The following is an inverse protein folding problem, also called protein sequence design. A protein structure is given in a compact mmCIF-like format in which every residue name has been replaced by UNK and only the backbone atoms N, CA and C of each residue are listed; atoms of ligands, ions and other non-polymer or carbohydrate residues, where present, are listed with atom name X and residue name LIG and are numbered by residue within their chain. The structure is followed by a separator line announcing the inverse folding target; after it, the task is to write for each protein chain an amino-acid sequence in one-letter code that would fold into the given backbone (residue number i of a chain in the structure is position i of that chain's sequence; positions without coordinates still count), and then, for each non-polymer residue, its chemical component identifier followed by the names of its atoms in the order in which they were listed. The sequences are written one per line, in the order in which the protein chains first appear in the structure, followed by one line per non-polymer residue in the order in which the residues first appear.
data_IF_177206773191
#
_entry.id   IF_177206773191
#
_cell.length_a   1.000
_cell.length_b   1.000
_cell.length_c   1.000
_cell.angle_alpha   90.00
_cell.angle_beta   90.00
_cell.angle_gamma   90.00
#
_symmetry.space_group_name_H-M   'P 1'
#
loop_
_entity.id
_entity.type
_entity.pdbx_description
1 polymer ?
#
# COMPACT_ATOMS: atom_id res chain seq x y z
N UNK A 1 63.52 70.72 -39.75
CA UNK A 1 63.66 69.36 -40.09
C UNK A 1 62.64 69.27 -38.82
N UNK A 2 61.60 68.18 -39.01
CA UNK A 2 60.72 67.94 -37.70
C UNK A 2 60.44 66.62 -38.01
N UNK A 3 60.68 65.65 -37.08
CA UNK A 3 60.51 64.32 -37.32
C UNK A 3 59.31 63.80 -36.49
N UNK A 4 58.29 62.88 -37.25
CA UNK A 4 57.11 62.55 -36.68
C UNK A 4 57.53 61.49 -36.06
N UNK A 5 57.33 60.85 -34.89
CA UNK A 5 56.97 59.61 -34.88
C UNK A 5 55.33 59.11 -34.34
N UNK A 6 55.62 57.95 -34.93
CA UNK A 6 53.81 57.09 -34.94
C UNK A 6 54.40 56.58 -33.93
N UNK A 7 53.95 56.36 -32.98
CA UNK A 7 53.08 55.61 -31.79
C UNK A 7 52.41 54.49 -32.20
N UNK A 8 52.59 52.97 -32.70
CA UNK A 8 51.78 51.65 -32.75
C UNK A 8 50.67 51.60 -31.19
N UNK A 9 49.49 51.29 -31.65
CA UNK A 9 48.96 50.98 -30.58
C UNK A 9 48.85 49.66 -30.69
N UNK A 10 49.27 48.56 -29.94
CA UNK A 10 49.08 47.42 -30.29
C UNK A 10 47.50 46.94 -29.23
N UNK A 11 46.15 46.90 -29.93
CA UNK A 11 45.11 46.19 -29.16
C UNK A 11 44.95 44.59 -29.05
N UNK A 12 45.23 44.37 -27.76
CA UNK A 12 45.19 42.74 -27.35
C UNK A 12 44.30 42.56 -26.84
N UNK A 13 43.19 41.76 -27.96
CA UNK A 13 41.91 41.11 -27.91
C UNK A 13 42.27 39.64 -26.86
N UNK A 14 41.34 40.74 -25.65
CA UNK A 14 40.97 39.10 -24.93
C UNK A 14 39.44 38.58 -24.85
N UNK A 15 39.67 37.18 -25.61
CA UNK A 15 38.92 36.05 -25.80
C UNK A 15 38.37 35.95 -24.14
N UNK A 16 37.26 35.87 -24.17
CA UNK A 16 36.05 35.44 -22.98
C UNK A 16 35.94 33.93 -23.33
N UNK A 17 36.52 32.75 -22.94
CA UNK A 17 36.08 31.67 -22.85
C UNK A 17 34.74 31.84 -22.58
N UNK A 18 33.92 31.65 -22.99
CA UNK A 18 32.31 31.00 -22.27
C UNK A 18 32.32 29.50 -22.13
N UNK A 19 32.82 29.45 -20.37
CA UNK A 19 32.41 27.94 -19.48
C UNK A 19 30.74 27.46 -20.20
N UNK A 20 30.77 26.68 -20.78
CA UNK A 20 29.27 26.40 -20.86
C UNK A 20 29.51 25.35 -19.71
N UNK A 21 28.72 25.59 -18.44
CA UNK A 21 27.88 24.74 -17.35
C UNK A 21 27.00 23.59 -18.28
N UNK A 22 27.18 22.39 -17.98
CA UNK A 22 26.41 21.40 -18.21
C UNK A 22 25.55 21.53 -17.05
N UNK A 23 24.30 21.26 -17.69
CA UNK A 23 23.04 20.90 -16.06
C UNK A 23 24.03 19.66 -15.74
N UNK A 24 23.90 20.01 -14.01
CA UNK A 24 24.16 18.91 -13.52
C UNK A 24 22.75 18.57 -13.49
N UNK A 25 22.62 17.33 -13.99
CA UNK A 25 21.25 15.93 -14.03
C UNK A 25 21.40 15.90 -12.32
N UNK A 26 20.33 16.81 -11.84
CA UNK A 26 19.98 16.32 -10.58
C UNK A 26 19.66 14.76 -10.58
N UNK A 27 20.73 14.21 -10.04
CA UNK A 27 20.28 12.53 -9.74
C UNK A 27 18.91 12.64 -8.14
N UNK A 28 17.89 12.01 -9.21
CA UNK A 28 17.04 11.78 -8.64
C UNK A 28 17.44 10.32 -7.97
N UNK A 29 17.21 10.56 -6.27
CA UNK A 29 17.38 10.14 -5.54
C UNK A 29 16.43 8.45 -5.54
N UNK A 30 17.51 7.18 -5.59
CA UNK A 30 16.64 6.42 -5.63
C UNK A 30 15.72 5.71 -4.72
N UNK A 31 14.16 5.60 -5.69
CA UNK A 31 13.04 5.52 -4.90
C UNK A 31 13.07 4.58 -3.87
N UNK A 32 12.07 4.83 -2.69
CA UNK A 32 11.69 4.28 -1.52
C UNK A 32 10.32 3.82 -1.54
N UNK A 33 10.12 2.64 -1.68
CA UNK A 33 8.81 1.52 -1.95
C UNK A 33 8.62 0.55 -1.07
N UNK A 34 7.06 1.03 -0.53
CA UNK A 34 6.51 0.04 0.77
C UNK A 34 5.71 -0.78 0.33
N UNK A 35 5.99 -2.20 0.30
CA UNK A 35 4.84 -2.93 -0.07
C UNK A 35 4.52 -3.50 1.31
N UNK A 36 2.91 -3.42 1.43
CA UNK A 36 1.80 -4.65 1.89
C UNK A 36 1.78 -5.67 1.56
N UNK A 37 1.85 -6.81 1.90
CA UNK A 37 1.07 -8.46 1.70
C UNK A 37 0.50 -8.90 2.51
N UNK A 38 -1.19 -8.71 1.56
CA UNK A 38 -1.71 -10.11 2.47
C UNK A 38 -1.58 -11.27 1.66
N UNK A 39 -3.04 -11.80 1.63
CA UNK A 39 -2.89 -13.27 0.99
C UNK A 39 -4.42 -13.52 0.00
N UNK A 40 -5.43 -13.19 0.63
CA UNK A 40 -7.14 -13.51 -0.02
C UNK A 40 -6.81 -13.25 -1.46
N UNK A 41 -6.37 -12.06 -2.05
CA UNK A 41 -6.57 -11.56 -3.34
C UNK A 41 -4.95 -11.74 -3.83
N UNK A 42 -4.24 -12.74 -3.50
CA UNK A 42 -2.90 -13.30 -4.47
C UNK A 42 -3.29 -14.14 -5.51
N UNK A 43 -2.73 -13.69 -6.59
CA UNK A 43 -2.67 -14.33 -8.08
C UNK A 43 -2.91 -16.09 -7.98
N UNK A 44 -3.77 -17.25 -7.90
CA UNK A 44 -3.48 -18.60 -7.57
C UNK A 44 -4.21 -18.78 -6.42
N UNK A 45 -4.32 -17.67 -5.71
CA UNK A 45 -5.09 -18.11 -4.46
C UNK A 45 -6.60 -18.16 -4.39
N UNK A 46 -7.48 -19.33 -4.09
CA UNK A 46 -8.69 -19.59 -4.65
C UNK A 46 -9.56 -20.58 -3.84
N UNK A 47 -8.73 -20.99 -2.61
CA UNK A 47 -9.64 -21.25 -1.55
C UNK A 47 -9.02 -20.65 -0.14
N UNK A 48 -9.82 -20.82 0.59
CA UNK A 48 -9.67 -20.18 2.21
C UNK A 48 -8.35 -21.35 2.47
N UNK A 49 -8.26 -23.05 2.63
CA UNK A 49 -7.05 -23.36 2.79
C UNK A 49 -6.09 -22.99 2.33
N UNK A 50 -5.73 -22.12 1.85
CA UNK A 50 -4.37 -21.24 0.76
C UNK A 50 -4.00 -20.49 1.84
N UNK A 51 -5.08 -19.80 2.60
CA UNK A 51 -4.64 -18.54 3.52
C UNK A 51 -4.76 -19.12 4.99
N UNK A 52 -5.33 -19.84 5.40
CA UNK A 52 -5.32 -20.62 6.96
C UNK A 52 -3.80 -21.30 6.76
N UNK A 53 -3.16 -20.34 7.81
CA UNK A 53 -1.97 -21.47 8.59
C UNK A 53 -2.21 -22.65 8.97
N UNK A 54 -3.44 -23.31 9.30
CA UNK A 54 -3.83 -24.46 9.53
C UNK A 54 -4.37 -25.13 8.34
N UNK A 55 -4.67 -24.66 7.37
CA UNK A 55 -5.22 -24.78 5.86
C UNK A 55 -3.84 -26.19 5.49
N UNK A 56 -4.72 -26.98 4.30
CA UNK A 56 -3.51 -27.90 3.88
C UNK A 56 -2.81 -27.45 2.84
N UNK A 57 -3.25 -26.29 2.10
CA UNK A 57 -2.89 -25.91 0.64
C UNK A 57 -2.06 -24.66 1.19
N UNK A 58 -1.78 -24.11 2.41
CA UNK A 58 -0.98 -22.87 3.38
C UNK A 58 0.51 -22.66 2.63
N UNK A 59 0.99 -23.99 2.40
CA UNK A 59 2.41 -23.89 1.99
C UNK A 59 2.72 -23.37 0.28
N UNK A 60 1.50 -23.87 -0.46
CA UNK A 60 0.79 -23.54 -1.60
C UNK A 60 1.20 -21.85 -1.46
N UNK A 61 -0.21 -21.12 -0.71
CA UNK A 61 -0.53 -19.80 -0.41
C UNK A 61 0.63 -19.00 -0.49
N UNK A 62 1.52 -19.56 0.75
CA UNK A 62 2.82 -18.90 1.11
C UNK A 62 3.71 -18.61 0.50
N UNK A 63 3.91 -19.72 -0.56
CA UNK A 63 4.87 -19.83 -2.26
C UNK A 63 4.09 -18.51 -3.07
N UNK A 64 3.02 -18.88 -3.46
CA UNK A 64 2.39 -17.83 -4.31
C UNK A 64 2.43 -16.18 -3.81
N UNK A 65 2.40 -16.12 -2.46
CA UNK A 65 2.51 -14.36 -1.69
C UNK A 65 4.13 -14.60 -1.71
N UNK A 66 5.02 -14.96 -2.30
CA UNK A 66 6.52 -14.73 -2.10
C UNK A 66 6.85 -14.78 -3.66
N UNK A 67 6.45 -15.41 -4.50
CA UNK A 67 6.66 -15.11 -5.86
C UNK A 67 5.86 -14.34 -6.56
N UNK A 68 4.63 -13.30 -5.85
CA UNK A 68 4.55 -12.51 -6.33
C UNK A 68 4.84 -11.26 -5.67
N UNK A 69 5.75 -10.79 -4.41
CA UNK A 69 6.54 -10.43 -4.28
C UNK A 69 7.32 -9.71 -4.92
N UNK A 70 8.26 -11.28 -5.61
CA UNK A 70 9.63 -11.25 -5.93
C UNK A 70 9.16 -10.72 -7.26
N UNK A 71 7.93 -10.94 -7.98
CA UNK A 71 7.79 -10.36 -9.14
C UNK A 71 7.80 -8.67 -9.07
N UNK A 72 7.04 -8.25 -8.08
CA UNK A 72 7.07 -6.92 -8.02
C UNK A 72 8.25 -6.09 -7.94
N UNK A 73 9.50 -6.60 -7.17
CA UNK A 73 10.63 -6.16 -6.67
C UNK A 73 11.68 -6.33 -7.43
N UNK A 74 11.73 -7.46 -8.49
CA UNK A 74 12.29 -7.83 -9.65
C UNK A 74 12.37 -6.84 -10.79
N UNK A 75 11.10 -5.74 -10.69
CA UNK A 75 9.94 -5.10 -11.78
C UNK A 75 11.34 -3.76 -11.41
N UNK A 76 11.05 -3.47 -9.82
CA UNK A 76 11.48 -2.17 -9.14
C UNK A 76 12.67 -2.17 -9.53
N UNK A 77 13.75 -3.17 -8.84
CA UNK A 77 15.34 -3.26 -9.46
C UNK A 77 15.74 -3.33 -10.52
N UNK A 78 15.46 -3.62 -11.73
CA UNK A 78 15.33 -3.86 -13.39
C UNK A 78 15.54 -2.37 -13.83
N UNK A 79 14.78 -1.47 -13.20
CA UNK A 79 14.47 0.20 -13.21
C UNK A 79 15.56 0.75 -12.12
N UNK A 80 15.54 0.34 -11.23
CA UNK A 80 16.29 1.53 -10.24
C UNK A 80 16.90 0.15 -9.15
N UNK A 81 17.98 -0.38 -9.74
CA UNK A 81 18.97 -1.29 -8.76
C UNK A 81 19.37 -0.86 -7.57
N UNK A 82 19.41 0.33 -7.00
CA UNK A 82 19.36 1.25 -6.26
C UNK A 82 17.97 1.16 -4.97
N UNK A 83 17.08 1.19 -5.47
CA UNK A 83 16.35 1.29 -4.78
C UNK A 83 15.82 0.49 -3.32
N UNK A 84 15.32 1.63 -2.16
CA UNK A 84 14.76 0.81 -1.03
C UNK A 84 13.46 -0.07 -0.99
N UNK A 85 13.54 -1.29 -0.54
CA UNK A 85 12.04 -1.60 -0.77
C UNK A 85 11.98 -2.42 0.78
N UNK A 86 10.66 -1.55 1.35
CA UNK A 86 10.50 -2.58 2.53
C UNK A 86 9.35 -3.50 2.73
N UNK A 87 9.22 -4.67 2.76
CA UNK A 87 8.23 -5.55 2.16
C UNK A 87 7.25 -5.56 3.83
N UNK A 88 6.09 -5.58 4.21
CA UNK A 88 5.40 -6.24 5.57
C UNK A 88 4.58 -7.44 5.37
N UNK A 89 4.46 -8.14 6.07
CA UNK A 89 3.49 -8.99 5.94
C UNK A 89 2.29 -8.79 6.89
N UNK A 90 1.58 -8.64 6.15
CA UNK A 90 0.31 -8.14 6.56
C UNK A 90 -1.09 -9.11 6.53
N UNK A 91 -0.84 -10.65 6.42
CA UNK A 91 -1.83 -11.57 6.86
C UNK A 91 -2.00 -12.11 8.10
N UNK A 92 -3.28 -11.97 8.52
CA UNK A 92 -3.05 -13.22 9.75
C UNK A 92 -2.52 -12.59 11.16
N UNK A 93 -1.37 -13.78 10.93
CA UNK A 93 -0.38 -13.74 12.21
C UNK A 93 1.25 -13.08 11.69
N UNK A 94 1.38 -12.42 10.65
CA UNK A 94 2.02 -11.81 9.80
C UNK A 94 3.84 -12.73 9.98
N UNK A 95 3.20 -13.98 9.32
CA UNK A 95 4.68 -14.75 9.08
C UNK A 95 4.16 -15.46 7.47
N UNK A 96 4.00 -14.91 6.87
CA UNK A 96 3.34 -16.04 5.34
C UNK A 96 4.84 -15.58 4.31
N UNK A 97 4.68 -14.85 4.02
CA UNK A 97 6.14 -14.69 3.23
C UNK A 97 7.32 -15.30 3.30
N UNK A 98 7.72 -16.05 2.45
CA UNK A 98 9.15 -17.25 2.99
C UNK A 98 10.19 -15.98 2.71
N UNK A 99 10.56 -15.11 3.68
CA UNK A 99 12.20 -13.85 3.35
C UNK A 99 13.34 -14.70 2.69
N UNK A 100 13.61 -16.07 3.20
CA UNK A 100 14.49 -16.29 2.38
C UNK A 100 14.82 -16.78 1.52
N UNK A 101 13.89 -16.95 0.32
CA UNK A 101 13.31 -16.58 -0.62
C UNK A 101 13.24 -15.56 -1.21
N UNK A 102 13.38 -14.34 -0.81
CA UNK A 102 13.25 -12.41 -1.32
C UNK A 102 14.19 -12.32 -1.80
N UNK A 103 14.92 -11.37 -2.83
CA UNK A 103 15.38 -10.87 -3.41
C UNK A 103 15.93 -10.20 -2.13
N UNK A 104 17.81 -10.24 -1.62
CA UNK A 104 18.55 -10.51 -1.13
C UNK A 104 18.47 -8.77 -0.33
N UNK A 105 18.60 -7.68 -1.50
CA UNK A 105 18.06 -5.98 -1.17
C UNK A 105 16.81 -5.66 -0.47
N UNK A 106 15.85 -6.77 -0.38
CA UNK A 106 14.72 -6.58 0.33
C UNK A 106 15.11 -6.52 2.12
N UNK A 107 14.31 -5.22 2.56
CA UNK A 107 13.89 -5.69 3.67
C UNK A 107 12.61 -5.69 3.82
N UNK A 108 12.34 -6.46 5.44
CA UNK A 108 11.15 -7.29 5.16
C UNK A 108 10.65 -7.25 6.79
N UNK A 109 9.42 -7.12 7.16
CA UNK A 109 8.93 -6.90 8.62
C UNK A 109 8.10 -8.55 8.30
N UNK A 110 8.26 -9.32 9.33
CA UNK A 110 7.19 -10.29 10.14
C UNK A 110 7.71 -9.86 11.61
N UNK A 111 5.89 -11.10 11.83
CA UNK A 111 5.23 -11.18 13.42
C UNK A 111 4.19 -10.39 13.10
N UNK A 112 3.84 -10.57 14.46
CA UNK A 112 2.50 -10.38 15.24
C UNK A 112 3.03 -9.82 16.60
N UNK A 113 2.59 -9.01 17.24
CA UNK A 113 1.81 -8.01 17.26
C UNK A 113 2.57 -7.10 17.08
N UNK A 114 2.51 -5.79 15.37
CA UNK A 114 2.87 -4.78 15.11
C UNK A 114 1.71 -3.84 15.52
N UNK A 115 2.12 -2.70 15.91
CA UNK A 115 1.04 -1.69 16.71
C UNK A 115 0.30 -0.90 15.31
N UNK A 116 1.48 -0.80 13.86
CA UNK A 116 0.57 -0.32 12.44
C UNK A 116 0.22 -1.49 11.58
N UNK A 117 0.37 -3.09 12.03
CA UNK A 117 -0.55 -4.14 11.29
C UNK A 117 0.31 -4.17 10.07
N UNK A 118 -0.72 -3.59 8.91
CA UNK A 118 -0.29 -4.16 7.88
C UNK A 118 0.60 -3.05 7.24
N UNK A 119 0.46 -1.44 7.72
CA UNK A 119 1.16 -0.24 7.50
C UNK A 119 2.74 -0.30 8.10
N UNK A 120 2.91 -1.32 9.10
CA UNK A 120 3.82 -1.36 9.47
C UNK A 120 5.50 -0.75 9.23
N UNK A 121 5.82 0.42 9.47
CA UNK A 121 7.00 0.61 8.68
C UNK A 121 7.05 1.79 8.00
N UNK A 122 5.49 2.16 7.37
CA UNK A 122 5.39 2.88 6.00
C UNK A 122 5.47 4.45 6.77
N UNK A 123 5.56 4.50 8.17
CA UNK A 123 5.94 6.20 8.52
C UNK A 123 7.78 6.50 8.45
N UNK A 124 8.34 5.82 8.31
CA UNK A 124 9.32 6.20 7.86
C UNK A 124 9.88 7.01 6.44
N UNK A 125 8.71 7.23 5.77
CA UNK A 125 8.67 8.08 4.55
C UNK A 125 8.96 6.99 2.97
N UNK A 126 8.09 6.92 2.66
CA UNK A 126 8.25 6.13 1.10
C UNK A 126 7.73 7.05 -0.12
N UNK A 127 8.72 7.07 -1.33
CA UNK A 127 7.82 7.49 -2.19
C UNK A 127 6.25 6.84 -2.78
N UNK A 128 6.18 6.02 -2.91
CA UNK A 128 5.01 5.06 -2.65
C UNK A 128 4.53 3.82 -1.94
N UNK A 129 3.33 3.44 -2.13
CA UNK A 129 3.05 1.96 -1.47
C UNK A 129 2.49 1.61 -1.92
N UNK A 130 2.60 0.42 -2.01
CA UNK A 130 2.14 -0.93 -3.28
C UNK A 130 1.68 -1.77 -2.20
N UNK A 131 0.28 -2.29 -2.88
CA UNK A 131 -1.25 -3.01 -1.58
C UNK A 131 -1.01 -4.69 -3.05
N UNK A 132 -0.48 -5.60 -2.13
CA UNK A 132 -0.50 -7.26 -2.57
C UNK A 132 -1.69 -7.82 -2.06
N UNK A 133 -2.08 -8.81 -2.59
CA UNK A 133 -2.99 -9.57 -2.21
C UNK A 133 -4.16 -8.83 -1.42
N UNK A 134 -4.67 -7.80 -1.74
CA UNK A 134 -5.91 -7.44 -0.89
C UNK A 134 -7.12 -7.91 -1.63
N UNK A 135 -7.96 -7.34 -0.68
CA UNK A 135 -9.40 -8.74 -0.61
C UNK A 135 -10.65 -7.07 -0.26
N UNK A 136 -11.42 -7.62 -0.98
CA UNK A 136 -12.30 -6.70 -0.97
C UNK A 136 -13.15 -6.78 0.72
N UNK A 137 -13.63 -5.61 1.28
CA UNK A 137 -14.63 -4.95 3.09
C UNK A 137 -15.18 -6.10 2.73
N UNK A 138 -15.60 -6.48 4.02
CA UNK A 138 -16.82 -6.85 4.75
C UNK A 138 -17.70 -6.35 4.01
N UNK A 139 -18.91 -7.60 3.67
CA UNK A 139 -20.47 -7.27 3.04
C UNK A 139 -20.49 -7.16 1.79
N UNK A 140 -19.33 -6.98 1.20
CA UNK A 140 -19.10 -6.92 -0.74
C UNK A 140 -19.66 -8.83 -1.14
N UNK A 141 -20.89 -8.13 -2.00
CA UNK A 141 -21.61 -9.57 -2.56
C UNK A 141 -20.45 -10.10 -3.61
N UNK A 142 -19.64 -9.51 -3.87
CA UNK A 142 -18.58 -10.00 -5.12
C UNK A 142 -17.13 -10.31 -4.98
N UNK A 143 -16.73 -10.11 -3.33
CA UNK A 143 -15.71 -10.26 -2.86
C UNK A 143 -14.99 -11.78 -2.55
N UNK A 144 -14.37 -12.23 -2.97
CA UNK A 144 -13.44 -13.26 -2.59
C UNK A 144 -12.71 -13.25 -1.22
N UNK A 145 -13.07 -13.66 -0.17
CA UNK A 145 -12.76 -13.92 1.23
C UNK A 145 -13.20 -13.03 1.88
N UNK A 146 -13.87 -11.68 1.56
CA UNK A 146 -14.40 -10.41 1.64
C UNK A 146 -14.61 -10.41 3.46
N UNK A 147 -13.43 -9.56 3.73
CA UNK A 147 -13.97 -9.21 5.42
C UNK A 147 -13.61 -7.89 5.64
N UNK A 148 -13.39 -7.23 6.99
CA UNK A 148 -12.35 -5.93 7.49
C UNK A 148 -11.51 -6.54 9.07
N UNK A 149 -10.25 -6.53 8.90
CA UNK A 149 -9.75 -6.94 9.89
C UNK A 149 -9.86 -8.14 11.27
N UNK A 150 -11.18 -8.64 10.56
CA UNK A 150 -11.72 -9.74 11.52
C UNK A 150 -13.04 -9.92 10.94
N UNK A 151 -13.25 -11.06 11.30
CA UNK A 151 -14.90 -11.88 10.73
C UNK A 151 -15.92 -11.24 11.71
N UNK A 152 -15.42 -11.03 12.53
CA UNK A 152 -16.62 -10.29 13.36
C UNK A 152 -17.03 -8.49 12.98
N UNK A 153 -16.14 -7.98 12.35
CA UNK A 153 -16.44 -6.65 11.52
C UNK A 153 -17.61 -6.90 10.25
N UNK A 154 -18.65 -6.32 10.42
CA UNK A 154 -19.38 -6.03 9.06
C UNK A 154 -19.75 -4.78 8.55
N UNK A 155 -19.36 -3.46 8.83
CA UNK A 155 -18.81 -2.89 7.93
C UNK A 155 -17.99 -1.30 8.68
N UNK A 156 -17.25 -0.93 8.23
CA UNK A 156 -16.30 0.50 8.67
C UNK A 156 -16.48 1.30 7.76
N UNK A 157 -16.64 2.75 8.58
CA UNK A 157 -16.82 3.99 7.35
C UNK A 157 -15.49 5.35 8.59
N UNK A 158 -15.03 5.53 7.19
CA UNK A 158 -14.23 7.06 7.71
C UNK A 158 -14.79 8.13 6.90
N UNK A 159 -15.35 8.95 7.99
CA UNK A 159 -16.21 10.38 6.92
C UNK A 159 -17.19 10.13 6.24
N UNK A 160 -18.27 9.23 6.46
CA UNK A 160 -18.88 8.96 5.44
C UNK A 160 -18.64 7.47 4.10
N UNK A 161 -17.36 7.32 4.23
CA UNK A 161 -17.07 6.27 3.08
C UNK A 161 -16.66 5.30 3.62
N UNK A 162 -17.68 4.19 3.27
CA UNK A 162 -17.22 2.99 3.57
C UNK A 162 -15.97 2.11 3.08
N UNK A 163 -15.34 1.33 4.09
CA UNK A 163 -14.12 1.21 3.51
C UNK A 163 -13.36 -0.56 3.98
N UNK A 164 -12.81 -0.83 3.44
CA UNK A 164 -12.31 -2.13 3.83
C UNK A 164 -11.02 -1.61 4.70
N UNK A 165 -9.99 -3.18 4.62
CA UNK A 165 -8.61 -3.29 5.04
C UNK A 165 -7.66 -1.82 4.00
N UNK A 166 -8.08 -2.36 3.10
CA UNK A 166 -7.43 -1.14 2.07
C UNK A 166 -7.52 0.12 1.87
N UNK A 167 -9.01 0.57 2.24
CA UNK A 167 -9.04 1.90 2.84
C UNK A 167 -8.56 2.81 3.50
N UNK A 168 -8.98 1.23 4.79
CA UNK A 168 -8.36 2.38 6.15
C UNK A 168 -6.54 2.57 6.10
N UNK A 169 -5.94 1.38 5.08
CA UNK A 169 -4.50 1.18 4.94
C UNK A 169 -4.33 2.83 4.53
N UNK A 170 -4.88 2.93 2.98
CA UNK A 170 -5.10 4.03 2.28
C UNK A 170 -4.89 5.82 3.10
N UNK A 171 -5.95 5.43 4.03
CA UNK A 171 -6.34 6.86 5.13
C UNK A 171 -5.08 6.84 6.27
N UNK A 172 -3.80 6.37 6.34
CA UNK A 172 -2.98 5.67 6.82
C UNK A 172 -1.63 6.38 6.27
N UNK A 173 -1.96 5.73 4.77
CA UNK A 173 -0.42 6.12 4.02
C UNK A 173 -1.19 7.53 3.71
N UNK A 174 -1.85 8.30 3.18
CA UNK A 174 -2.19 9.38 3.24
C UNK A 174 -2.07 10.68 4.24
N UNK A 175 -2.24 10.10 5.70
CA UNK A 175 -1.53 10.96 6.71
C UNK A 175 -0.26 10.95 6.83
N UNK A 176 0.57 10.10 5.84
CA UNK A 176 2.21 10.49 6.44
C UNK A 176 2.85 10.39 4.80
N UNK A 177 1.43 10.94 4.05
CA UNK A 177 2.28 11.21 2.90
C UNK A 177 3.01 10.58 1.56
N UNK A 178 2.43 9.46 1.72
CA UNK A 178 2.83 8.57 1.08
C UNK A 178 1.51 7.86 0.42
N UNK A 179 1.43 8.04 -1.29
CA UNK A 179 0.65 7.67 -2.17
C UNK A 179 0.33 6.15 -1.85
N UNK A 180 -0.73 5.83 -2.22
CA UNK A 180 -0.51 4.14 -2.94
C UNK A 180 -0.68 4.17 -4.34
N UNK A 181 0.35 3.73 -4.92
CA UNK A 181 0.64 4.19 -6.56
C UNK A 181 0.49 2.47 -7.08
N UNK A 182 0.07 1.45 -6.91
CA UNK A 182 -0.19 0.27 -7.41
C UNK A 182 -0.76 -0.73 -6.34
N UNK A 183 -2.12 -1.07 -6.55
CA UNK A 183 -3.14 -2.31 -5.52
C UNK A 183 -3.34 -3.95 -6.42
N UNK A 184 -2.98 -4.82 -6.02
CA UNK A 184 -3.21 -6.09 -6.92
C UNK A 184 -4.31 -6.74 -6.03
N UNK A 185 -5.19 -7.27 -6.32
CA UNK A 185 -6.58 -8.01 -5.83
C UNK A 185 -7.71 -8.70 -6.55
N UNK A 186 -8.38 -8.91 -5.50
CA UNK A 186 -9.73 -9.14 -6.43
C UNK A 186 -10.39 -8.05 -7.03
N UNK A 187 -11.45 -8.64 -8.03
CA UNK A 187 -11.93 -7.29 -8.90
C UNK A 187 -12.56 -6.70 -7.69
N UNK A 188 -13.34 -6.98 -6.52
CA UNK A 188 -14.37 -5.91 -6.15
C UNK A 188 -13.00 -5.57 -5.08
N UNK A 189 -11.77 -5.67 -4.50
CA UNK A 189 -10.67 -5.11 -4.10
C UNK A 189 -10.16 -3.91 -5.03
N UNK A 190 -10.21 -4.02 -6.27
CA UNK A 190 -9.58 -3.21 -6.92
C UNK A 190 -10.41 -2.23 -7.64
N UNK A 191 -11.56 -2.61 -7.98
CA UNK A 191 -13.01 -1.42 -7.72
C UNK A 191 -12.97 -0.54 -6.74
N UNK A 192 -13.13 -1.35 -5.58
CA UNK A 192 -13.00 -0.07 -4.32
C UNK A 192 -11.84 0.27 -4.03
N UNK A 193 -10.89 0.29 -4.16
CA UNK A 193 -9.61 1.53 -4.37
C UNK A 193 -9.59 1.71 -5.18
N UNK A 194 -9.41 1.12 -6.29
CA UNK A 194 -9.11 2.54 -7.36
C UNK A 194 -10.79 3.66 -7.47
N UNK A 195 -11.97 3.46 -6.41
CA UNK A 195 -12.54 4.65 -6.14
C UNK A 195 -11.65 5.69 -4.87
N UNK A 196 -10.46 5.30 -4.40
CA UNK A 196 -10.30 6.23 -3.42
C UNK A 196 -8.94 6.45 -3.70
N UNK A 197 -7.84 5.97 -4.25
CA UNK A 197 -6.58 6.38 -4.81
C UNK A 197 -6.36 5.85 -6.29
N UNK A 198 -5.45 6.73 -6.94
CA UNK A 198 -4.96 7.42 -8.81
C UNK A 198 -4.16 5.80 -8.79
N UNK A 199 -3.71 5.18 -7.75
CA UNK A 199 -2.53 3.93 -8.64
C UNK A 199 -3.23 3.37 -9.44
N UNK A 200 -2.30 2.59 -10.24
CA UNK A 200 -2.08 0.99 -10.89
C UNK A 200 -3.15 -0.51 -10.65
N UNK A 201 -4.43 -0.65 -10.90
CA UNK A 201 -4.60 -1.51 -10.65
C UNK A 201 -4.58 -3.19 -11.30
N UNK A 202 -4.40 -3.73 -10.35
CA UNK A 202 -4.07 -5.23 -10.96
C UNK A 202 -4.92 -6.35 -10.27
N UNK A 203 -6.34 -6.85 -11.29
CA UNK A 203 -7.17 -7.72 -11.07
C UNK A 203 -6.12 -9.61 -10.94
N UNK A 204 -6.51 -9.76 -10.10
CA UNK A 204 -5.62 -11.47 -9.67
C UNK A 204 -6.73 -12.49 -10.35
N UNK A 205 -7.84 -12.47 -9.85
CA UNK A 205 -9.12 -13.19 -9.70
C UNK A 205 -10.51 -12.69 -10.00
N UNK A 206 -11.66 -12.79 -10.03
CA UNK A 206 -13.03 -12.67 -9.89
C UNK A 206 -13.90 -13.62 -8.88
N UNK A 207 -14.97 -13.13 -7.49
CA UNK A 207 -15.29 -14.25 -7.45
C UNK A 207 -16.34 -14.87 -7.78
N UNK A 208 -16.34 -16.19 -7.52
CA UNK A 208 -17.42 -16.95 -8.10
C UNK A 208 -18.62 -17.27 -7.11
N UNK A 209 -18.06 -17.08 -5.58
CA UNK A 209 -18.84 -17.05 -4.61
C UNK A 209 -17.92 -16.53 -3.28
N UNK A 210 -18.44 -16.72 -2.18
CA UNK A 210 -17.54 -15.59 -1.15
C UNK A 210 -16.59 -16.49 -0.68
N UNK A 211 -16.17 -17.94 -1.09
CA UNK A 211 -15.13 -18.75 -0.89
C UNK A 211 -14.55 -19.41 -1.99
N UNK A 212 -14.96 -19.29 -3.27
CA UNK A 212 -14.47 -19.98 -4.87
C UNK A 212 -14.36 -18.74 -5.67
N UNK A 213 -13.19 -18.35 -6.40
CA UNK A 213 -12.88 -17.56 -7.66
C UNK A 213 -12.45 -18.12 -8.79
N UNK A 214 -12.37 -17.43 -9.52
CA UNK A 214 -12.08 -17.69 -11.22
C UNK A 214 -10.76 -17.00 -11.26
N UNK A 215 -9.78 -17.99 -11.16
CA UNK A 215 -8.67 -17.35 -11.34
C UNK A 215 -7.60 -16.90 -12.43
N UNK A 216 -7.33 -15.87 -12.70
CA UNK A 216 -5.90 -15.62 -13.61
C UNK A 216 -4.70 -16.28 -13.01
N UNK A 217 -3.72 -17.21 -14.08
CA UNK A 217 -2.59 -18.05 -13.77
C UNK A 217 -1.88 -16.98 -13.13
N UNK A 218 -0.63 -17.36 -12.35
CA UNK A 218 -0.17 -16.67 -11.50
C UNK A 218 0.82 -15.88 -12.89
N UNK A 219 1.57 -16.77 -13.61
CA UNK A 219 2.39 -16.11 -14.68
C UNK A 219 2.02 -14.59 -15.22
N UNK A 220 0.50 -14.57 -15.60
CA UNK A 220 -0.05 -13.60 -15.66
C UNK A 220 -0.18 -12.84 -15.26
N UNK A 221 -0.35 -12.80 -14.05
CA UNK A 221 -0.54 -11.73 -12.74
C UNK A 221 0.63 -10.89 -12.77
N UNK A 222 2.00 -11.99 -12.65
CA UNK A 222 3.16 -11.38 -12.28
C UNK A 222 3.15 -10.66 -13.49
N UNK A 223 3.12 -10.79 -15.18
CA UNK A 223 3.94 -10.21 -16.08
C UNK A 223 3.03 -8.62 -15.86
N UNK A 224 1.38 -8.95 -15.59
CA UNK A 224 0.83 -7.82 -15.00
C UNK A 224 0.98 -6.89 -14.27
N UNK A 225 1.89 -7.25 -13.03
CA UNK A 225 2.15 -6.69 -11.73
C UNK A 225 3.28 -6.05 -12.49
N UNK A 226 4.34 -6.25 -13.07
CA UNK A 226 5.42 -6.30 -13.96
C UNK A 226 5.51 -5.43 -14.46
N UNK A 227 4.78 -4.60 -15.31
CA UNK A 227 3.88 -3.63 -16.65
C UNK A 227 3.09 -2.50 -15.27
N UNK A 228 2.43 -2.73 -14.29
CA UNK A 228 1.91 -2.29 -13.62
C UNK A 228 2.77 -1.36 -12.98
N UNK A 229 3.76 -1.67 -12.42
CA UNK A 229 5.02 -1.42 -11.75
C UNK A 229 6.03 -0.59 -12.37
N UNK A 230 5.89 -0.77 -13.77
CA UNK A 230 6.84 0.35 -14.58
C UNK A 230 6.33 1.58 -14.51
N UNK A 231 4.73 1.49 -15.09
CA UNK A 231 3.76 2.86 -14.64
C UNK A 231 3.80 3.35 -13.54
N UNK A 232 3.80 2.68 -12.69
CA UNK A 232 3.69 3.44 -11.63
C UNK A 232 4.94 3.82 -11.27
N UNK A 233 5.88 3.78 -11.24
CA UNK A 233 7.06 4.28 -11.33
C UNK A 233 7.67 5.74 -12.22
N UNK A 234 7.23 5.70 -13.57
CA UNK A 234 6.74 6.51 -14.17
C UNK A 234 5.76 7.96 -13.45
N UNK A 235 5.14 7.04 -12.76
CA UNK A 235 3.52 8.12 -12.05
C UNK A 235 4.34 8.88 -11.21
N UNK A 236 5.30 7.99 -10.54
CA UNK A 236 6.00 8.29 -9.32
C UNK A 236 6.71 9.45 -9.57
N UNK A 237 7.90 9.29 -10.64
CA UNK A 237 8.38 10.61 -11.03
C UNK A 237 7.86 11.64 -11.71
N UNK A 238 7.05 11.06 -12.53
CA UNK A 238 6.32 12.87 -12.79
C UNK A 238 5.06 13.38 -11.95
N UNK A 239 5.28 12.46 -10.11
CA UNK A 239 4.25 13.32 -9.45
C UNK A 239 2.71 12.96 -9.66
N UNK A 240 2.30 12.54 -10.72
CA UNK A 240 1.13 11.83 -10.74
C UNK A 240 0.08 11.64 -10.08
N UNK A 241 0.54 10.84 -8.78
CA UNK A 241 0.03 10.19 -7.50
C UNK A 241 -0.52 11.22 -6.12
N UNK A 242 -1.33 11.51 -6.06
CA UNK A 242 -1.73 11.75 -5.09
C UNK A 242 -2.31 10.96 -3.34
N UNK A 243 -1.48 11.25 -2.23
CA UNK A 243 -2.04 10.59 -1.14
C UNK A 243 -3.40 11.35 -0.83
N UNK A 244 -4.03 10.06 -0.42
CA UNK A 244 -5.78 10.13 -0.02
C UNK A 244 -5.87 10.52 1.04
N UNK A 245 -6.35 11.99 1.20
CA UNK A 245 -7.12 13.03 2.12
C UNK A 245 -8.32 12.27 2.60
N UNK A 246 -8.53 11.16 3.39
CA UNK A 246 -9.56 11.39 4.22
C UNK A 246 -10.11 12.40 4.99
N UNK A 247 -9.87 13.53 5.32
CA UNK A 247 -10.02 14.79 5.95
C UNK A 247 -9.91 15.04 7.61
N UNK A 248 -9.58 15.60 8.23
CA UNK A 248 -9.64 15.56 9.77
C UNK A 248 -10.71 16.96 10.14
N UNK A 249 -11.07 16.62 11.44
CA UNK A 249 -11.44 14.86 11.90
C UNK A 249 -11.96 14.14 11.89
N UNK A 250 -11.40 12.73 11.81
CA UNK A 250 -11.95 11.46 11.50
C UNK A 250 -13.26 11.16 11.81
N UNK A 251 -14.35 11.12 11.25
CA UNK A 251 -15.52 10.33 11.73
C UNK A 251 -15.42 8.81 11.48
N UNK A 252 -15.46 7.67 12.60
CA UNK A 252 -15.12 6.44 12.70
C UNK A 252 -16.03 5.91 12.98
N UNK A 253 -17.23 4.86 12.42
CA UNK A 253 -18.06 4.17 12.38
C UNK A 253 -17.89 2.59 12.28
N UNK A 254 -18.43 2.05 13.01
CA UNK A 254 -17.68 0.57 12.67
C UNK A 254 -19.27 -0.63 13.28
N UNK A 255 -19.30 -1.74 12.65
CA UNK A 255 -20.13 -2.13 12.45
C UNK A 255 -20.01 -3.66 13.14
N UNK A 256 -20.62 -4.24 13.94
CA UNK A 256 -20.27 -5.79 14.96
C UNK A 256 -20.85 -6.86 14.39
N UNK A 257 -20.58 -7.69 13.94
CA UNK A 257 -21.66 -9.24 14.37
C UNK A 257 -22.13 -9.13 15.87
N UNK A 258 -22.00 -8.75 16.83
CA UNK A 258 -22.60 -8.71 18.31
C UNK A 258 -22.61 -7.57 19.01
N UNK A 259 -23.48 -7.78 19.78
CA UNK A 259 -23.70 -6.51 20.69
C UNK A 259 -22.81 -6.36 21.58
N UNK A 260 -22.52 -7.29 22.12
CA UNK A 260 -21.16 -7.52 23.21
C UNK A 260 -20.21 -6.51 22.76
N UNK A 261 -20.03 -7.10 21.55
CA UNK A 261 -18.48 -6.23 20.67
C UNK A 261 -19.17 -4.28 21.60
N UNK A 262 -20.06 -3.92 21.01
CA UNK A 262 -20.26 -2.13 21.09
C UNK A 262 -20.53 -1.99 22.62
N UNK A 263 -21.24 -2.84 23.95
CA UNK A 263 -21.54 -2.90 24.90
C UNK A 263 -19.80 -2.90 25.88
N UNK A 264 -18.82 -3.58 25.31
CA UNK A 264 -17.51 -3.52 25.98
C UNK A 264 -16.47 -2.21 25.17
N UNK A 265 -17.40 -2.16 23.98
CA UNK A 265 -16.35 -0.58 23.30
C UNK A 265 -16.31 0.72 23.76
N UNK A 266 -18.04 0.72 24.84
CA UNK A 266 -18.13 1.88 25.33
C UNK A 266 -17.25 2.37 26.67
N UNK A 267 -16.28 1.31 26.92
CA UNK A 267 -15.72 1.75 27.88
C UNK A 267 -13.97 2.87 27.55
N UNK A 268 -14.29 2.60 25.98
CA UNK A 268 -13.42 3.16 25.40
C UNK A 268 -13.65 5.04 25.83
N UNK A 269 -13.29 5.81 26.17
CA UNK A 269 -13.56 7.44 26.33
C UNK A 269 -13.69 7.89 24.99
N UNK A 270 -14.88 8.63 24.79
CA UNK A 270 -15.33 8.79 23.75
C UNK A 270 -16.00 8.00 23.11
N UNK A 271 -15.82 6.82 23.31
CA UNK A 271 -16.90 5.39 22.15
C UNK A 271 -18.48 6.42 22.37
N UNK A 272 -18.89 6.45 21.29
CA UNK A 272 -20.40 6.28 21.48
C UNK A 272 -21.25 5.16 20.44
N UNK A 273 -22.18 4.25 21.33
CA UNK A 273 -23.24 3.39 20.52
C UNK A 273 -23.89 3.74 19.87
N UNK A 274 -24.38 3.73 18.89
CA UNK A 274 -25.01 4.19 17.46
C UNK A 274 -26.05 3.18 17.59
N UNK A 275 -26.30 2.15 17.75
CA UNK A 275 -27.30 1.32 17.77
C UNK A 275 -26.92 -0.12 18.24
N UNK A 276 -27.39 -1.22 18.40
CA UNK A 276 -26.83 -2.43 19.02
C UNK A 276 -25.64 -2.89 18.42
N UNK A 277 -25.74 -2.69 17.61
CA UNK A 277 -24.33 -3.29 16.65
C UNK A 277 -23.30 -2.56 15.91
N UNK A 278 -23.13 -1.34 16.10
CA UNK A 278 -23.07 0.15 15.76
C UNK A 278 -21.79 0.95 16.70
N UNK A 279 -20.75 0.78 16.83
CA UNK A 279 -20.14 2.32 17.88
C UNK A 279 -19.44 3.29 16.71
N UNK A 280 -19.75 4.64 16.82
CA UNK A 280 -18.78 5.99 16.45
C UNK A 280 -18.01 6.27 17.41
N UNK A 281 -16.80 7.45 16.64
CA UNK A 281 -15.67 7.83 17.41
C UNK A 281 -15.21 9.00 16.53
N UNK A 282 -15.56 9.82 17.03
CA UNK A 282 -14.29 10.99 16.33
C UNK A 282 -13.09 11.09 16.66
N UNK A 283 -11.75 10.70 15.65
CA UNK A 283 -10.84 10.72 15.83
C UNK A 283 -10.18 12.20 15.27
N UNK A 284 -8.91 12.52 16.14
CA UNK A 284 -8.30 13.89 15.67
C UNK A 284 -7.86 13.49 14.20
N UNK A 285 -7.08 12.57 13.66
CA UNK A 285 -6.82 12.19 12.22
C UNK A 285 -6.61 11.10 12.10
N UNK A 286 -6.49 10.60 10.92
CA UNK A 286 -6.03 9.28 10.51
C UNK A 286 -5.08 8.31 10.91
N UNK A 287 -4.14 8.89 11.48
CA UNK A 287 -2.85 7.53 12.86
C UNK A 287 -3.87 7.64 13.97
N UNK A 288 -4.90 8.35 14.53
CA UNK A 288 -5.46 7.86 15.70
C UNK A 288 -6.35 6.98 15.28
N UNK A 289 -7.22 7.67 14.41
CA UNK A 289 -8.05 6.44 13.40
C UNK A 289 -7.83 4.93 13.31
N UNK A 290 -6.69 5.01 12.74
CA UNK A 290 -6.08 3.81 12.32
C UNK A 290 -5.83 2.97 13.64
N UNK A 291 -5.15 3.78 14.49
CA UNK A 291 -4.90 2.83 15.89
C UNK A 291 -5.76 2.47 16.82
N UNK A 292 -7.13 3.46 16.52
CA UNK A 292 -8.41 3.06 17.34
C UNK A 292 -8.87 2.16 16.47
N UNK A 293 -9.19 1.78 15.30
CA UNK A 293 -9.88 0.90 14.90
C UNK A 293 -9.02 -0.52 14.73
N UNK A 294 -7.93 -0.70 14.37
CA UNK A 294 -6.55 -1.90 15.21
C UNK A 294 -6.99 -2.62 16.34
N UNK A 295 -7.21 -1.70 17.41
CA UNK A 295 -7.79 -1.77 18.80
C UNK A 295 -8.84 -2.57 18.96
N UNK A 296 -10.18 -1.79 18.16
CA UNK A 296 -11.30 -2.48 18.12
C UNK A 296 -11.55 -3.96 17.47
N UNK A 297 -10.96 -4.51 16.34
CA UNK A 297 -11.09 -5.58 15.71
C UNK A 297 -10.01 -6.58 16.03
N UNK A 298 -8.60 -6.14 16.76
CA UNK A 298 -7.16 -6.94 16.91
C UNK A 298 -8.02 -7.58 18.39
N UNK A 299 -8.25 -6.90 19.05
CA UNK A 299 -8.19 -6.98 20.57
C UNK A 299 -9.29 -7.18 21.85
N UNK A 300 -10.79 -6.76 21.23
CA UNK A 300 -11.61 -6.41 21.32
C UNK A 300 -12.29 -7.57 20.75
N UNK A 301 -12.51 -9.24 21.15
CA UNK A 301 -13.16 -10.19 20.77
C UNK A 301 -14.12 -10.52 22.14
N UNK A 302 -15.45 -11.36 21.77
CA UNK A 302 -16.67 -11.20 22.90
C UNK A 302 -15.90 -12.94 23.45
#
# INVERSE_FOLDING_TARGET
MHAALRTLVTMAAVGTAALSASPLLAQTEAPRIFISVDMEGLGGVGTPAMTSSSGKDYATGRRLATDEVNAVTAAIYQRHPDAFILVNDSHGDHQNVLHTELDTRVTYIQGSIKPLGMVQGLEEGFDGAVFLGYHAMAGDPDGFLAHTGSGAVKGLWLNDVEVGEGGMNAAFAGSVGVPVVLVAGDEAATRELGALVDGEMVTTKTAETPSSARLIHPERVHQALGEAVDRALDGIEDGVYTPWDVGTPVRIRMQFASTTHVDVLQSIPGMSKVDGFTVAYTAVDADEAYRLIRLMYRFVTP
#
